data_IF_796484028146
#
_entry.id   IF_796484028146
#
_cell.length_a   1.000
_cell.length_b   1.000
_cell.length_c   1.000
_cell.angle_alpha   90.00
_cell.angle_beta   90.00
_cell.angle_gamma   90.00
#
_symmetry.space_group_name_H-M   'P 1'
#
loop_
_entity.id
_entity.type
_entity.pdbx_description
1 polymer ?
#
# COMPACT_ATOMS: atom_id res chain seq x y z
N UNK A 1 -20.45 8.49 8.83
CA UNK A 1 -21.05 7.00 8.86
C UNK A 1 -19.62 6.39 9.71
N UNK A 2 -20.09 5.72 10.93
CA UNK A 2 -18.93 5.24 11.54
C UNK A 2 -18.38 4.27 11.00
N UNK A 3 -17.13 4.02 10.28
CA UNK A 3 -17.00 2.77 9.00
C UNK A 3 -15.66 2.10 10.35
N UNK A 4 -15.45 2.71 11.22
CA UNK A 4 -15.01 1.56 12.45
C UNK A 4 -15.71 0.14 12.89
N UNK A 5 -17.15 0.27 12.87
CA UNK A 5 -18.32 -0.29 13.00
C UNK A 5 -18.81 -1.17 11.80
N UNK A 6 -19.01 -1.12 10.30
CA UNK A 6 -19.30 -1.22 9.57
C UNK A 6 -19.13 -2.78 9.67
N UNK A 7 -20.22 -3.97 9.56
CA UNK A 7 -20.37 -5.48 9.21
C UNK A 7 -19.13 -5.51 8.03
N UNK A 8 -18.21 -6.77 8.44
CA UNK A 8 -18.08 -7.44 7.09
C UNK A 8 -18.73 -7.24 5.82
N UNK A 9 -19.68 -7.52 5.85
CA UNK A 9 -21.03 -7.08 5.07
C UNK A 9 -21.02 -5.83 4.26
N UNK A 10 -21.33 -5.24 4.61
CA UNK A 10 -21.55 -3.84 4.64
C UNK A 10 -20.18 -3.03 3.78
N UNK A 11 -19.19 -3.41 4.46
CA UNK A 11 -17.62 -3.01 3.33
C UNK A 11 -17.82 -3.64 2.00
N UNK A 12 -17.70 -5.04 2.52
CA UNK A 12 -17.95 -5.56 1.23
C UNK A 12 -19.29 -5.02 -0.04
N UNK A 13 -20.39 -4.64 0.54
CA UNK A 13 -21.41 -3.99 -0.42
C UNK A 13 -21.00 -2.32 -0.65
N UNK A 14 -20.19 -2.07 0.05
CA UNK A 14 -20.06 -0.66 -0.21
C UNK A 14 -18.41 -0.70 -1.52
N UNK A 15 -17.93 -1.50 -1.24
CA UNK A 15 -16.75 -1.78 -2.19
C UNK A 15 -17.00 -2.66 -3.25
N UNK A 16 -18.49 -3.13 -3.18
CA UNK A 16 -19.26 -3.68 -4.75
C UNK A 16 -19.47 -2.81 -5.75
N UNK A 17 -20.30 -1.86 -4.91
CA UNK A 17 -21.13 -0.44 -5.33
C UNK A 17 -20.28 0.94 -5.76
N UNK A 18 -18.56 0.65 -5.43
CA UNK A 18 -17.67 1.80 -5.89
C UNK A 18 -17.81 1.48 -7.35
N UNK A 19 -17.40 2.32 -7.48
CA UNK A 19 -17.08 2.48 -9.39
C UNK A 19 -16.25 2.10 -9.73
N UNK A 20 -16.03 1.23 -10.74
CA UNK A 20 -15.25 0.10 -11.14
C UNK A 20 -14.18 1.00 -12.37
N UNK A 21 -12.96 1.01 -12.18
CA UNK A 21 -11.58 1.89 -12.97
C UNK A 21 -10.79 0.52 -13.80
N UNK A 22 -10.40 -0.08 -13.43
CA UNK A 22 -10.35 -1.26 -14.69
C UNK A 22 -11.07 -2.26 -15.11
N UNK A 23 -10.58 -2.70 -16.10
CA UNK A 23 -11.30 -3.67 -16.80
C UNK A 23 -10.86 -5.57 -15.55
N UNK A 24 -12.00 -5.68 -16.18
CA UNK A 24 -12.32 -7.48 -15.31
C UNK A 24 -10.76 -8.25 -15.31
N UNK A 25 -9.90 -8.17 -17.00
CA UNK A 25 -9.01 -9.24 -17.34
C UNK A 25 -8.08 -7.70 -16.52
N UNK A 26 -8.30 -7.60 -16.07
CA UNK A 26 -6.85 -5.97 -15.81
C UNK A 26 -5.96 -7.01 -14.84
N UNK A 27 -4.73 -6.95 -14.51
CA UNK A 27 -4.06 -7.26 -13.34
C UNK A 27 -3.23 -6.35 -12.34
N UNK A 28 -3.96 -6.45 -11.39
CA UNK A 28 -4.03 -4.75 -10.67
C UNK A 28 -3.14 -6.03 -8.81
N UNK A 29 -1.82 -5.68 -8.68
CA UNK A 29 -1.04 -6.17 -7.91
C UNK A 29 -0.35 -5.11 -6.90
N UNK A 30 -0.65 -4.03 -6.33
CA UNK A 30 -0.52 -2.58 -5.78
C UNK A 30 -1.76 -1.88 -5.81
N UNK A 31 -1.78 -1.46 -4.28
CA UNK A 31 -2.78 -0.61 -3.76
C UNK A 31 -1.97 0.63 -3.21
N UNK A 32 -2.32 1.77 -3.44
CA UNK A 32 -2.40 2.98 -2.43
C UNK A 32 -3.29 3.55 -1.62
N UNK A 33 -3.20 3.69 -0.21
CA UNK A 33 -4.22 3.92 0.29
C UNK A 33 -4.04 4.30 1.76
N UNK A 34 -4.71 5.03 2.42
CA UNK A 34 -4.60 6.23 3.83
C UNK A 34 -4.17 5.50 4.38
N UNK A 35 -2.73 5.96 5.29
CA UNK A 35 -2.90 5.28 6.68
C UNK A 35 -3.91 5.22 7.48
N UNK A 36 -4.90 5.88 7.79
CA UNK A 36 -5.69 5.79 8.83
C UNK A 36 -7.43 5.83 7.77
N UNK A 37 -8.89 5.53 8.06
CA UNK A 37 -9.26 5.09 7.81
C UNK A 37 -10.93 5.91 8.05
N UNK A 38 -11.39 6.89 7.72
CA UNK A 38 -12.68 7.48 8.32
C UNK A 38 -13.34 7.91 7.06
N UNK A 39 -14.73 8.44 7.39
CA UNK A 39 -16.15 8.70 6.82
C UNK A 39 -15.83 9.54 5.71
N UNK A 40 -14.62 10.59 5.28
CA UNK A 40 -14.09 11.62 3.96
C UNK A 40 -12.89 10.78 3.20
N UNK A 41 -12.04 9.95 3.60
CA UNK A 41 -11.87 8.64 2.76
C UNK A 41 -12.01 7.31 2.54
N UNK A 42 -13.38 6.97 3.35
CA UNK A 42 -13.36 5.41 2.71
C UNK A 42 -14.32 5.25 1.38
N UNK A 43 -15.01 5.77 0.70
CA UNK A 43 -15.35 5.86 -0.88
C UNK A 43 -14.36 6.04 -1.69
N UNK A 44 -12.85 6.71 -1.48
CA UNK A 44 -11.69 6.37 -2.48
C UNK A 44 -11.42 4.80 -1.66
N UNK A 45 -11.09 4.19 -0.85
CA UNK A 45 -10.31 3.70 -0.65
C UNK A 45 -11.87 2.08 -0.96
N UNK A 46 -12.92 2.35 -1.21
CA UNK A 46 -13.58 1.18 -1.54
C UNK A 46 -13.64 1.09 -3.24
N UNK A 47 -12.81 2.71 -3.72
CA UNK A 47 -12.89 2.43 -5.45
C UNK A 47 -11.55 1.90 -5.70
N UNK A 48 -10.53 1.71 -4.81
CA UNK A 48 -9.09 1.43 -4.84
C UNK A 48 -9.71 -0.37 -4.94
N UNK A 49 -10.04 -0.99 -3.41
CA UNK A 49 -10.19 -2.16 -3.35
C UNK A 49 -10.80 -2.95 -4.37
N UNK A 50 -11.92 -2.32 -4.96
CA UNK A 50 -12.85 -2.50 -5.63
C UNK A 50 -11.97 -3.03 -7.31
N UNK A 51 -11.01 -2.39 -7.32
CA UNK A 51 -9.60 -3.05 -8.77
C UNK A 51 -9.37 -4.46 -8.38
N UNK A 52 -9.33 -4.38 -6.88
CA UNK A 52 -8.69 -6.33 -6.75
C UNK A 52 -9.70 -7.49 -6.18
N UNK A 53 -10.93 -6.94 -6.12
CA UNK A 53 -12.24 -7.68 -5.28
C UNK A 53 -12.43 -9.12 -6.29
N UNK A 54 -12.11 -9.07 -7.80
CA UNK A 54 -12.14 -9.84 -8.23
C UNK A 54 -11.12 -11.02 -8.45
N UNK A 55 -10.04 -10.67 -8.09
CA UNK A 55 -8.77 -11.23 -7.87
C UNK A 55 -8.63 -11.74 -6.58
N UNK A 56 -7.32 -13.05 -6.71
CA UNK A 56 -7.09 -13.76 -5.22
C UNK A 56 -5.43 -13.85 -5.08
N UNK A 57 -5.11 -13.46 -3.49
CA UNK A 57 -4.26 -13.34 -3.40
C UNK A 57 -3.46 -14.62 -2.37
N UNK A 58 -2.43 -15.16 -2.45
CA UNK A 58 -2.18 -15.74 -1.37
C UNK A 58 -1.40 -14.89 -0.03
N UNK A 59 -0.78 -14.08 -0.01
CA UNK A 59 -0.18 -13.04 0.41
C UNK A 59 -0.39 -11.80 0.10
N UNK A 60 -0.59 -10.69 1.40
CA UNK A 60 -0.97 -9.87 1.40
C UNK A 60 0.17 -8.97 2.06
N UNK A 61 0.86 -8.14 1.28
CA UNK A 61 2.00 -7.41 2.28
C UNK A 61 1.85 -5.82 2.50
N UNK A 62 1.81 -5.50 3.78
CA UNK A 62 1.11 -3.88 4.18
C UNK A 62 2.34 -3.26 4.30
N UNK A 63 2.49 -2.24 3.50
CA UNK A 63 4.05 -1.41 3.74
C UNK A 63 3.19 0.51 4.58
N UNK A 64 3.83 0.61 5.47
CA UNK A 64 3.86 1.96 6.35
C UNK A 64 4.81 2.42 6.93
N UNK A 65 5.43 3.74 6.65
CA UNK A 65 6.30 4.49 6.96
C UNK A 65 5.48 4.83 8.47
N UNK A 66 6.97 4.62 9.52
CA UNK A 66 6.66 4.77 10.92
C UNK A 66 7.22 6.54 11.01
N UNK A 67 6.56 7.12 12.06
CA UNK A 67 6.39 8.36 12.13
C UNK A 67 7.78 8.56 13.03
N UNK A 68 7.79 7.51 14.44
CA UNK A 68 8.67 7.23 14.91
C UNK A 68 10.24 7.40 14.50
N UNK A 69 11.25 6.86 15.42
CA UNK A 69 12.70 6.28 15.56
C UNK A 69 12.50 5.26 15.29
N UNK A 70 12.71 4.08 14.50
CA UNK A 70 13.21 2.65 15.09
C UNK A 70 14.91 2.90 15.12
N UNK A 71 15.25 1.85 15.68
CA UNK A 71 16.84 1.04 15.69
C UNK A 71 16.86 0.18 14.41
N UNK A 72 15.55 -0.27 13.68
CA UNK A 72 15.83 -1.14 12.46
C UNK A 72 15.49 -0.63 11.53
N UNK A 73 15.49 -0.54 10.27
CA UNK A 73 15.27 0.51 9.34
C UNK A 73 14.08 0.02 8.65
N UNK A 74 13.78 -1.45 8.35
CA UNK A 74 12.73 -2.08 7.30
C UNK A 74 12.28 -3.35 8.63
N UNK A 75 11.48 -3.03 9.75
CA UNK A 75 10.82 -3.64 11.13
C UNK A 75 9.74 -4.50 10.21
N UNK A 76 9.93 -5.99 10.99
CA UNK A 76 8.24 -6.58 10.78
C UNK A 76 8.38 -6.93 11.98
N UNK A 77 6.77 -6.89 12.64
CA UNK A 77 6.32 -7.12 13.90
C UNK A 77 6.38 -8.94 14.28
N UNK A 78 7.17 -9.52 15.19
CA UNK A 78 7.07 -10.64 15.73
C UNK A 78 6.18 -11.65 15.12
N UNK A 79 4.69 -10.95 15.75
CA UNK A 79 3.82 -11.48 15.59
C UNK A 79 3.88 -13.03 14.79
N UNK A 80 2.76 -13.82 15.14
CA UNK A 80 2.34 -15.33 14.06
C UNK A 80 0.64 -14.77 13.54
N UNK A 81 0.12 -13.96 14.27
CA UNK A 81 -1.86 -13.65 13.64
C UNK A 81 -1.72 -12.40 14.09
N UNK A 82 -2.39 -11.62 13.08
CA UNK A 82 -3.07 -10.15 13.42
C UNK A 82 -4.25 -10.04 13.91
N UNK A 83 -4.95 -9.93 14.68
CA UNK A 83 -6.06 -9.67 14.90
C UNK A 83 -6.89 -8.40 14.40
N UNK A 84 -8.18 -8.84 13.87
CA UNK A 84 -8.50 -7.45 13.44
C UNK A 84 -10.44 -8.24 14.39
N UNK A 85 -11.35 -6.78 14.16
CA UNK A 85 -12.86 -7.46 14.53
C UNK A 85 -13.76 -8.21 13.38
N UNK A 86 -13.14 -8.71 12.41
CA UNK A 86 -13.13 -9.89 12.00
C UNK A 86 -12.84 -11.14 12.01
N UNK A 87 -11.94 -11.61 13.09
CA UNK A 87 -11.08 -12.64 13.32
C UNK A 87 -9.53 -12.25 12.83
N UNK A 88 -8.57 -13.19 12.98
CA UNK A 88 -7.35 -13.32 13.43
C UNK A 88 -6.84 -13.89 11.47
N UNK A 89 -5.88 -13.01 10.92
CA UNK A 89 -4.85 -13.30 9.64
C UNK A 89 -3.58 -13.52 9.80
N UNK A 90 -3.62 -14.77 9.63
CA UNK A 90 -1.78 -15.81 9.75
C UNK A 90 -1.07 -15.08 9.44
N UNK A 91 0.59 -14.43 10.10
CA UNK A 91 1.30 -14.18 9.15
C UNK A 91 2.12 -15.09 8.39
N UNK A 92 2.35 -14.30 7.29
CA UNK A 92 3.64 -15.31 6.76
C UNK A 92 4.47 -15.41 6.68
N UNK A 93 5.12 -16.09 7.70
CA UNK A 93 6.17 -16.24 8.32
C UNK A 93 7.50 -16.68 7.42
N UNK A 94 7.05 -17.54 6.49
CA UNK A 94 7.89 -17.96 5.69
C UNK A 94 8.84 -16.83 4.44
N UNK A 95 7.76 -15.63 4.12
CA UNK A 95 8.32 -14.82 3.42
C UNK A 95 8.95 -13.31 3.89
N UNK A 96 8.46 -13.60 5.29
CA UNK A 96 9.32 -13.06 6.28
C UNK A 96 10.69 -13.20 7.22
N UNK A 97 11.13 -14.21 6.41
CA UNK A 97 12.34 -14.72 6.93
C UNK A 97 12.88 -14.75 4.93
N UNK A 98 11.97 -14.73 4.20
CA UNK A 98 12.85 -14.60 3.21
C UNK A 98 13.53 -13.24 2.74
N UNK A 99 12.54 -12.53 3.51
CA UNK A 99 12.87 -11.01 3.67
C UNK A 99 14.19 -10.48 4.24
N UNK A 100 14.40 -11.47 5.67
CA UNK A 100 15.38 -11.17 6.83
C UNK A 100 17.00 -12.04 5.81
N UNK A 101 16.52 -12.93 4.88
CA UNK A 101 17.81 -13.30 4.42
C UNK A 101 18.11 -12.70 2.80
N UNK A 102 17.28 -12.42 2.40
CA UNK A 102 17.88 -11.35 1.01
C UNK A 102 18.73 -10.06 1.42
N UNK A 103 18.31 -9.25 2.26
CA UNK A 103 18.73 -7.87 2.84
C UNK A 103 18.82 -7.76 4.29
N UNK A 104 20.10 -7.22 4.83
CA UNK A 104 20.81 -7.29 6.29
C UNK A 104 19.78 -5.98 7.16
N UNK A 105 18.98 -5.31 6.14
CA UNK A 105 18.54 -3.72 6.82
C UNK A 105 16.92 -4.76 7.36
N UNK A 106 16.57 -5.73 6.93
CA UNK A 106 15.07 -6.46 6.84
C UNK A 106 14.57 -7.10 8.77
N UNK A 107 14.33 -6.68 9.60
CA UNK A 107 14.26 -7.07 10.47
C UNK A 107 12.83 -7.87 11.27
N UNK A 108 12.85 -8.85 11.89
CA UNK A 108 12.06 -9.60 12.75
C UNK A 108 12.19 -8.61 14.04
N UNK A 109 10.98 -7.40 14.40
CA UNK A 109 11.28 -6.66 15.58
C UNK A 109 9.91 -6.14 15.91
N UNK A 110 9.94 -5.91 17.27
CA UNK A 110 8.50 -5.19 17.70
C UNK A 110 8.73 -3.90 18.21
N UNK A 111 9.66 -3.24 17.96
CA UNK A 111 10.09 -1.91 18.39
C UNK A 111 8.91 -0.82 17.87
N UNK A 112 8.33 -0.98 16.49
CA UNK A 112 7.94 -0.25 15.76
C UNK A 112 6.21 -0.95 15.55
N UNK A 113 5.84 -2.04 16.78
CA UNK A 113 4.52 -2.43 16.56
C UNK A 113 3.69 -1.71 17.44
N UNK A 114 2.41 -1.64 16.99
CA UNK A 114 1.44 -0.69 17.79
C UNK A 114 0.34 -1.10 17.55
N UNK A 115 -0.79 -0.77 18.21
CA UNK A 115 -2.34 -0.69 17.79
C UNK A 115 -2.72 0.03 16.73
N UNK A 116 -2.08 1.30 16.52
CA UNK A 116 -2.10 2.23 15.55
C UNK A 116 -1.58 2.31 14.44
N UNK A 117 -0.88 0.82 13.95
CA UNK A 117 -0.97 0.41 12.96
C UNK A 117 -1.87 0.71 11.47
N UNK A 118 -0.94 1.17 10.63
CA UNK A 118 -2.33 1.36 9.35
C UNK A 118 -2.18 -0.21 9.08
N UNK A 119 -2.04 -1.23 9.17
CA UNK A 119 -2.28 -2.83 8.97
C UNK A 119 -3.34 -2.69 9.69
N UNK A 120 -3.77 -2.37 11.29
CA UNK A 120 -5.33 -2.52 11.66
C UNK A 120 -6.30 -1.86 11.33
N UNK A 121 -5.93 -0.90 10.78
CA UNK A 121 -7.18 -0.06 9.48
C UNK A 121 -7.59 -0.89 8.05
N UNK A 122 -6.15 -1.47 7.49
CA UNK A 122 -6.34 -1.74 6.29
C UNK A 122 -7.36 -3.59 6.44
N UNK A 123 -7.02 -4.50 7.68
CA UNK A 123 -7.28 -5.94 7.81
C UNK A 123 -8.64 -5.81 7.49
N UNK A 124 -9.73 -5.00 8.14
CA UNK A 124 -11.20 -5.32 8.17
C UNK A 124 -11.62 -5.13 6.37
N UNK A 125 -10.85 -4.22 6.04
CA UNK A 125 -11.32 -4.24 4.12
C UNK A 125 -10.94 -4.88 3.61
N UNK A 126 -9.71 -5.39 3.65
CA UNK A 126 -8.75 -7.11 3.20
C UNK A 126 -9.81 -8.05 3.59
N UNK A 127 -10.27 -8.62 4.71
CA UNK A 127 -10.77 -9.61 4.98
C UNK A 127 -12.56 -9.29 4.48
N UNK A 128 -12.78 -8.24 4.29
CA UNK A 128 -14.09 -7.99 3.28
C UNK A 128 -13.99 -8.26 1.86
N UNK A 129 -12.65 -8.41 1.18
CA UNK A 129 -12.48 -8.29 0.03
C UNK A 129 -12.13 -9.75 -0.40
N UNK A 130 -11.56 -10.64 0.47
CA UNK A 130 -10.81 -11.78 0.62
C UNK A 130 -10.78 -12.82 1.54
N UNK A 131 -11.41 -14.46 1.10
CA UNK A 131 -11.88 -14.86 2.01
C UNK A 131 -10.67 -15.82 3.22
N UNK A 132 -9.61 -16.24 2.56
CA UNK A 132 -7.89 -16.55 3.03
C UNK A 132 -7.02 -15.55 2.25
N UNK A 133 -5.78 -15.58 3.17
CA UNK A 133 -4.43 -14.88 3.10
C UNK A 133 -3.87 -14.73 3.95
N UNK A 134 -2.68 -14.82 3.61
CA UNK A 134 -1.78 -15.11 5.25
C UNK A 134 -0.70 -13.14 5.00
N UNK A 135 -0.35 -12.20 5.80
CA UNK A 135 0.02 -11.36 5.77
C UNK A 135 1.60 -11.06 6.30
N UNK A 136 2.00 -9.85 5.72
CA UNK A 136 3.37 -9.53 6.29
C UNK A 136 3.34 -8.06 6.54
N UNK A 137 3.57 -7.61 7.63
CA UNK A 137 3.40 -6.46 7.74
C UNK A 137 5.43 -5.62 8.00
N UNK A 138 5.03 -4.46 7.20
CA UNK A 138 6.53 -3.74 7.21
C UNK A 138 6.14 -2.31 7.34
N UNK A 139 7.25 -1.87 8.58
CA UNK A 139 7.60 -1.01 8.65
C UNK A 139 8.64 -0.36 8.43
N UNK A 140 8.52 1.29 7.85
CA UNK A 140 9.82 1.59 7.15
C UNK A 140 10.47 2.58 8.51
N UNK A 141 11.01 2.53 9.02
CA UNK A 141 11.83 3.16 10.19
C UNK A 141 13.07 4.17 9.85
N UNK A 142 13.50 4.01 8.76
CA UNK A 142 14.50 5.36 7.93
C UNK A 142 14.19 6.05 7.60
N UNK A 143 15.37 7.24 7.36
CA UNK A 143 15.16 8.64 6.13
C UNK A 143 15.61 8.02 4.97
N UNK A 144 16.52 7.83 5.26
CA UNK A 144 17.81 7.99 4.04
C UNK A 144 16.92 6.86 2.92
N UNK A 145 17.23 7.66 1.94
CA UNK A 145 16.85 7.29 0.09
C UNK A 145 16.93 6.00 -0.07
N UNK A 146 18.30 5.33 0.66
CA UNK A 146 19.13 3.97 0.26
C UNK A 146 17.93 3.27 0.40
N UNK A 147 17.63 3.18 1.77
CA UNK A 147 16.36 1.99 2.44
C UNK A 147 15.10 1.82 1.68
N UNK A 148 14.38 3.04 0.42
CA UNK A 148 13.68 2.91 -0.03
C UNK A 148 14.01 2.27 -1.12
N UNK A 149 15.05 2.07 -1.79
CA UNK A 149 15.34 1.51 -3.19
C UNK A 149 16.21 -0.07 -2.63
N UNK A 150 16.88 -0.31 -1.52
CA UNK A 150 16.64 -1.86 -1.37
C UNK A 150 15.22 -1.95 -1.18
N UNK A 151 14.39 -1.42 -0.06
CA UNK A 151 12.90 -2.67 0.33
C UNK A 151 12.11 -2.72 -1.29
N UNK A 152 12.75 -1.22 -2.16
CA UNK A 152 11.61 -1.81 -3.79
C UNK A 152 12.72 -2.87 -4.17
N UNK A 153 13.81 -2.76 -4.67
CA UNK A 153 14.18 -3.83 -4.86
C UNK A 153 14.16 -5.37 -4.27
N UNK A 154 14.41 -5.35 -3.13
CA UNK A 154 13.44 -6.87 -2.42
C UNK A 154 12.29 -6.97 -2.49
N UNK A 155 11.65 -6.17 -2.53
CA UNK A 155 10.20 -6.16 -3.24
C UNK A 155 9.72 -7.17 -4.12
N UNK A 156 10.38 -6.42 -5.39
CA UNK A 156 10.81 -6.85 -7.04
C UNK A 156 11.34 -8.51 -6.80
N UNK A 157 12.38 -8.69 -6.11
CA UNK A 157 13.33 -10.15 -5.73
C UNK A 157 11.68 -11.11 -5.53
N UNK A 158 11.87 -10.66 -4.80
CA UNK A 158 10.51 -11.55 -3.76
C UNK A 158 9.45 -11.89 -4.34
N UNK A 159 8.82 -10.47 -4.63
CA UNK A 159 7.08 -10.59 -4.90
C UNK A 159 6.97 -11.08 -6.49
N UNK A 160 7.75 -10.45 -7.59
CA UNK A 160 7.41 -10.44 -8.46
C UNK A 160 7.02 -11.87 -9.49
N UNK A 161 7.86 -12.82 -9.19
CA UNK A 161 6.66 -13.78 -9.28
C UNK A 161 5.75 -14.80 -8.43
N UNK A 162 5.44 -13.88 -7.47
CA UNK A 162 4.52 -14.62 -6.41
C UNK A 162 3.58 -14.14 -6.57
N UNK A 163 1.87 -14.98 -5.84
CA UNK A 163 0.53 -14.45 -6.04
C UNK A 163 0.17 -13.08 -4.52
N UNK A 164 1.01 -12.28 -4.81
CA UNK A 164 0.89 -11.44 -3.77
C UNK A 164 0.30 -9.72 -4.50
N UNK A 165 -0.41 -9.20 -3.32
CA UNK A 165 -0.99 -7.77 -2.82
C UNK A 165 -0.13 -7.20 -2.02
N UNK A 166 0.44 -5.81 -2.95
CA UNK A 166 1.12 -5.07 -2.17
C UNK A 166 0.29 -3.75 -1.72
N UNK A 167 0.16 -3.44 -0.47
CA UNK A 167 -0.98 -2.43 0.17
C UNK A 167 0.22 -1.29 0.62
N UNK A 168 0.72 -0.24 -0.06
CA UNK A 168 1.22 0.63 0.44
C UNK A 168 0.51 2.11 1.07
N UNK A 169 0.70 2.03 2.30
CA UNK A 169 -0.32 3.40 3.43
C UNK A 169 0.53 4.58 3.28
N UNK A 170 -0.48 5.57 2.61
CA UNK A 170 0.57 6.49 2.20
C UNK A 170 -0.86 7.21 2.26
N UNK A 171 -0.60 9.20 2.64
CA UNK A 171 -1.66 9.85 2.63
C UNK A 171 -0.89 10.62 1.59
N UNK A 172 -2.00 10.93 0.53
CA UNK A 172 -1.52 11.68 -0.81
C UNK A 172 -2.46 12.74 -0.34
N UNK A 173 -2.51 14.30 -0.19
CA UNK A 173 -3.50 14.90 0.20
C UNK A 173 -4.81 15.20 -1.11
N UNK A 174 -5.57 15.14 -1.35
CA UNK A 174 -6.70 15.35 -2.21
C UNK A 174 -6.65 17.06 -2.21
N UNK A 175 -6.59 17.98 -1.64
CA UNK A 175 -7.03 19.16 -1.15
C UNK A 175 -5.98 20.27 -2.08
N UNK A 176 -5.51 19.43 -2.88
CA UNK A 176 -4.45 20.01 -3.40
C UNK A 176 -3.82 19.67 -5.08
N UNK A 177 -4.65 20.58 -6.45
CA UNK A 177 -4.92 19.48 -7.54
C UNK A 177 -3.16 19.96 -7.95
N UNK A 178 -2.91 21.03 -7.37
CA UNK A 178 -1.35 21.32 -8.50
C UNK A 178 -0.44 20.57 -7.69
N UNK A 179 -0.17 19.98 -6.44
CA UNK A 179 0.48 18.87 -6.06
C UNK A 179 0.10 17.38 -6.81
N UNK A 180 -1.03 17.50 -6.89
CA UNK A 180 -1.22 15.91 -7.70
C UNK A 180 -0.67 15.86 -8.76
N UNK A 181 -1.22 17.09 -9.37
CA UNK A 181 -0.64 17.21 -11.37
C UNK A 181 1.09 16.74 -10.96
N UNK A 182 1.70 17.74 -10.37
CA UNK A 182 2.73 17.66 -9.88
C UNK A 182 3.40 16.03 -9.81
N UNK A 183 2.62 15.39 -8.76
CA UNK A 183 3.05 14.17 -8.84
C UNK A 183 3.13 13.01 -10.00
N UNK A 184 1.98 13.20 -10.56
CA UNK A 184 1.54 12.22 -12.32
C UNK A 184 2.82 12.73 -12.88
N UNK A 185 3.34 13.96 -12.94
CA UNK A 185 4.11 14.36 -13.60
C UNK A 185 5.56 13.79 -13.51
N UNK A 186 5.85 14.33 -12.41
CA UNK A 186 6.89 13.33 -11.72
C UNK A 186 7.34 11.52 -11.76
N UNK A 187 5.96 11.00 -11.72
CA UNK A 187 5.70 9.62 -12.33
C UNK A 187 5.71 9.25 -13.35
N UNK A 188 5.27 9.81 -13.96
CA UNK A 188 5.32 9.64 -15.46
C UNK A 188 6.54 10.38 -16.04
N UNK A 189 7.06 11.29 -16.06
CA UNK A 189 8.46 11.65 -16.56
C UNK A 189 9.74 10.49 -16.52
N UNK A 190 9.67 9.80 -15.36
CA UNK A 190 10.20 8.58 -15.07
C UNK A 190 11.44 9.64 -14.17
N UNK A 191 11.20 10.76 -13.73
CA UNK A 191 12.07 11.33 -12.98
C UNK A 191 12.26 11.03 -11.14
N UNK A 192 12.86 9.38 -11.15
CA UNK A 192 12.85 9.01 -9.96
C UNK A 192 13.45 10.22 -8.89
N UNK A 193 14.96 10.99 -9.28
CA UNK A 193 15.61 11.83 -8.92
C UNK A 193 14.48 13.24 -8.39
N UNK A 194 13.84 13.97 -9.02
CA UNK A 194 13.13 14.45 -8.77
C UNK A 194 11.62 14.16 -8.01
N UNK A 195 11.14 13.04 -7.79
CA UNK A 195 10.31 12.52 -6.84
C UNK A 195 10.84 12.03 -5.77
N UNK A 196 12.15 11.86 -5.71
CA UNK A 196 12.92 11.58 -4.42
C UNK A 196 13.48 13.01 -3.18
N UNK A 197 13.77 13.63 -4.45
CA UNK A 197 13.77 14.93 -4.01
C UNK A 197 12.28 15.66 -3.18
N UNK A 198 11.69 16.40 -4.22
CA UNK A 198 10.40 16.51 -3.94
C UNK A 198 9.54 15.64 -2.42
N UNK A 199 9.82 14.47 -2.14
CA UNK A 199 8.77 13.85 -1.32
C UNK A 199 10.53 13.61 0.02
N UNK A 200 11.31 13.90 -0.24
CA UNK A 200 12.49 14.52 0.97
C UNK A 200 12.54 15.89 1.36
N UNK A 201 11.83 16.70 0.56
CA UNK A 201 11.68 18.08 0.60
C UNK A 201 10.67 18.72 2.34
N UNK A 202 10.94 19.51 2.89
CA UNK A 202 9.71 20.50 3.79
C UNK A 202 8.48 21.04 2.92
N UNK A 203 8.75 20.95 1.34
CA UNK A 203 7.30 21.42 0.60
C UNK A 203 6.15 20.02 0.32
N UNK A 204 6.82 18.94 0.71
CA UNK A 204 5.73 17.79 0.39
C UNK A 204 4.27 17.76 1.47
N UNK A 205 3.48 17.77 1.53
CA UNK A 205 1.99 17.24 2.12
C UNK A 205 1.86 15.78 2.62
N UNK A 206 2.46 14.77 1.47
CA UNK A 206 2.56 13.64 1.50
C UNK A 206 3.19 12.90 2.79
N UNK A 207 2.08 12.52 3.55
CA UNK A 207 2.78 11.59 4.73
C UNK A 207 2.63 9.96 4.11
N UNK A 208 3.71 9.45 5.00
CA UNK A 208 3.94 8.18 4.87
C UNK A 208 4.86 7.79 3.44
N UNK A 209 5.36 9.15 2.86
CA UNK A 209 5.98 8.97 1.16
C UNK A 209 7.30 7.93 1.21
N UNK A 210 8.02 7.21 2.11
CA UNK A 210 8.62 5.99 1.65
C UNK A 210 8.01 5.06 1.15
N UNK A 211 6.52 4.70 1.95
CA UNK A 211 5.80 3.43 1.48
C UNK A 211 5.22 3.89 -0.09
N UNK A 212 4.71 5.31 0.03
CA UNK A 212 4.51 5.64 -1.27
C UNK A 212 5.53 5.51 -2.66
N UNK A 213 7.04 6.29 -2.21
CA UNK A 213 7.70 6.17 -2.83
C UNK A 213 8.45 4.84 -3.44
N UNK A 214 8.35 3.56 -2.70
CA UNK A 214 8.61 2.30 -2.85
C UNK A 214 7.96 1.30 -3.59
N UNK A 215 6.66 2.29 -3.85
CA UNK A 215 5.33 1.43 -4.65
C UNK A 215 5.55 1.90 -5.89
N UNK A 216 6.08 3.24 -6.12
CA UNK A 216 6.17 3.70 -7.44
C UNK A 216 7.78 3.17 -8.08
N UNK A 217 8.30 2.82 -7.02
CA UNK A 217 9.52 2.21 -7.88
C UNK A 217 9.67 0.76 -8.14
N UNK A 218 8.78 -0.52 -7.58
CA UNK A 218 8.06 -1.47 -7.32
C UNK A 218 7.41 -1.42 -8.92
N UNK A 219 6.30 -0.35 -9.30
CA UNK A 219 5.51 -0.78 -9.91
C UNK A 219 6.14 -0.08 -11.55
N UNK A 220 7.06 0.56 -11.34
CA UNK A 220 8.33 0.91 -12.48
C UNK A 220 8.69 -0.37 -12.87
N UNK A 221 9.76 -1.12 -11.65
CA UNK A 221 10.23 -2.27 -11.82
C UNK A 221 9.92 -3.41 -12.60
N UNK A 222 8.32 -3.73 -12.23
CA UNK A 222 7.67 -4.32 -13.06
C UNK A 222 6.94 -4.40 -14.26
N UNK A 223 7.03 -3.12 -14.69
CA UNK A 223 6.32 -2.63 -15.81
C UNK A 223 4.77 -2.41 -15.58
N UNK A 224 4.71 -1.72 -14.45
CA UNK A 224 2.83 -1.38 -13.78
C UNK A 224 2.69 -0.01 -14.02
N UNK A 225 1.92 0.45 -14.57
CA UNK A 225 1.55 1.74 -14.09
C UNK A 225 0.87 2.14 -12.95
N UNK A 226 1.39 3.25 -12.61
CA UNK A 226 -0.06 3.90 -11.35
C UNK A 226 -0.92 4.54 -11.74
N UNK A 227 -2.24 4.47 -11.08
CA UNK A 227 -3.64 5.23 -11.75
C UNK A 227 -3.76 5.88 -10.05
N UNK A 228 -3.73 7.12 -9.70
CA UNK A 228 -4.50 7.53 -8.79
C UNK A 228 -6.04 8.27 -8.91
N UNK A 229 -6.50 8.08 -8.13
CA UNK A 229 -8.27 8.10 -7.95
C UNK A 229 -8.54 9.69 -7.40
N UNK A 230 -8.84 10.57 -8.10
CA UNK A 230 -9.14 11.97 -8.20
C UNK A 230 -10.69 12.33 -8.54
N UNK A 231 -11.49 11.15 -8.07
CA UNK A 231 -12.92 10.98 -8.74
C UNK A 231 -13.98 11.34 -7.62
N UNK A 232 -13.90 11.13 -6.44
CA UNK A 232 -14.45 12.35 -5.14
C UNK A 232 -13.86 13.26 -4.32
N UNK A 233 -14.33 14.42 -5.06
CA UNK A 233 -13.83 15.41 -4.32
C UNK A 233 -13.91 15.84 -3.27
N UNK A 234 -15.00 15.18 -2.51
CA UNK A 234 -14.63 14.93 -0.93
C UNK A 234 -13.46 14.54 -0.15
N UNK A 235 -13.34 13.91 -0.99
CA UNK A 235 -11.81 12.22 -0.57
C UNK A 235 -10.91 13.97 0.45
N UNK A 236 -10.10 13.25 1.31
CA UNK A 236 -9.07 13.80 2.57
C UNK A 236 -8.42 13.20 1.56
N UNK A 237 -7.66 12.09 1.24
CA UNK A 237 -6.66 11.70 0.56
C UNK A 237 -7.08 10.92 -0.58
N UNK A 238 -5.96 10.83 -1.49
CA UNK A 238 -6.07 10.34 -2.64
C UNK A 238 -5.72 8.80 -2.60
N UNK A 239 -6.20 7.44 -3.26
CA UNK A 239 -6.02 6.34 -3.19
C UNK A 239 -5.62 6.10 -4.62
N UNK A 240 -4.77 4.97 -4.79
CA UNK A 240 -4.53 4.64 -5.92
C UNK A 240 -4.05 2.87 -6.27
N UNK A 241 -3.52 2.73 -7.49
CA UNK A 241 -3.58 1.43 -7.59
C UNK A 241 -2.39 1.35 -8.86
N UNK A 242 -1.64 0.26 -9.05
CA UNK A 242 -0.77 -0.09 -9.83
C UNK A 242 -1.34 -1.31 -10.89
N UNK A 243 -1.35 -0.97 -11.99
CA UNK A 243 -1.90 -1.62 -13.11
C UNK A 243 -0.86 -2.23 -14.33
N UNK A 244 -1.20 -3.62 -14.32
CA UNK A 244 0.14 -3.84 -15.67
C UNK A 244 -0.20 -2.99 -16.67
N UNK A 245 0.78 -3.05 -17.93
CA UNK A 245 0.45 -2.48 -19.17
C UNK A 245 0.24 -3.37 -20.23
N UNK A 246 -1.03 -2.88 -20.69
CA UNK A 246 -1.37 -3.79 -21.99
C UNK A 246 -0.39 -3.59 -22.59
N UNK A 247 0.41 -4.59 -23.16
CA UNK A 247 1.38 -4.29 -24.49
C UNK A 247 0.08 -4.24 -25.92
N UNK A 248 -0.24 -1.96 -25.86
CA UNK A 248 -0.89 -2.26 -27.42
C UNK A 248 0.33 -3.18 -28.37
N UNK A 249 -0.67 -3.99 -28.85
CA UNK A 249 0.03 -4.97 -30.02
C UNK A 249 0.28 -4.32 -30.75
N UNK A 250 0.99 -3.51 -31.30
CA UNK A 250 1.27 -3.06 -32.75
C UNK A 250 1.07 -3.82 -34.10
#
# INVERSE_FOLDING_TARGET
MDVQNLSKKEIQDHIKQAPHLNKLDDQVRMLFVPNNLDENNFGEVCTAYKTVINQSFDTVVVIESYTGHLQKKLAMPSNTTFESRFGEVPVNDYLRNEFCDEEDDFFIADEGYSREMSLYTQLPVLQACFDDFDVVSLQIGDYDPAIVRELAFTLDELLLHKNALIVFCCDVPASSPEELEKLRALILDNKESGLLHYLNSNEKTVEGARAFMSGIMVARSWGYNVEFLDHIESAKHICGYAIQKQHQVV
#
